data_IF_783175578298
#
_entry.id   IF_783175578298
#
_cell.length_a   1.000
_cell.length_b   1.000
_cell.length_c   1.000
_cell.angle_alpha   90.00
_cell.angle_beta   90.00
_cell.angle_gamma   90.00
#
_symmetry.space_group_name_H-M   'P 1'
#
loop_
_entity.id
_entity.type
_entity.pdbx_description
1 polymer ?
#
# COMPACT_ATOMS: atom_id res chain seq x y z
N UNK A 1 -9.44 -32.74 7.13
CA UNK A 1 -8.99 -31.32 6.48
C UNK A 1 -8.72 -30.43 8.24
N UNK A 2 -7.29 -30.01 8.44
CA UNK A 2 -7.11 -29.52 9.59
C UNK A 2 -7.52 -27.88 9.90
N UNK A 3 -7.60 -27.66 11.18
CA UNK A 3 -8.17 -26.32 11.29
C UNK A 3 -6.92 -25.24 10.57
N UNK A 4 -5.73 -25.53 10.56
CA UNK A 4 -4.92 -24.61 10.22
C UNK A 4 -4.83 -24.87 8.43
N UNK A 5 -5.38 -25.60 7.68
CA UNK A 5 -6.00 -25.26 6.19
C UNK A 5 -7.08 -24.59 6.06
N UNK A 6 -7.76 -24.46 6.88
CA UNK A 6 -9.00 -23.80 6.51
C UNK A 6 -8.35 -22.63 7.40
N UNK A 7 -8.05 -22.20 7.75
CA UNK A 7 -7.32 -20.97 8.63
C UNK A 7 -6.48 -20.43 7.07
N UNK A 8 -5.46 -20.80 6.25
CA UNK A 8 -5.35 -20.41 5.51
C UNK A 8 -5.39 -20.17 4.34
N UNK A 9 -6.67 -20.94 3.85
CA UNK A 9 -7.93 -20.39 2.58
C UNK A 9 -8.40 -19.27 2.99
N UNK A 10 -8.64 -19.38 4.35
CA UNK A 10 -9.72 -18.21 4.57
C UNK A 10 -8.50 -16.92 4.62
N UNK A 11 -7.38 -17.00 5.01
CA UNK A 11 -6.69 -15.59 5.33
C UNK A 11 -6.11 -15.39 3.40
N UNK A 12 -6.22 -16.62 2.27
CA UNK A 12 -5.72 -16.46 0.77
C UNK A 12 -7.66 -15.71 0.58
N UNK A 13 -8.41 -15.85 0.85
CA UNK A 13 -9.67 -15.28 0.39
C UNK A 13 -9.66 -14.12 0.97
N UNK A 14 -9.52 -13.60 2.24
CA UNK A 14 -9.21 -12.15 2.74
C UNK A 14 -7.86 -11.73 2.12
N UNK A 15 -7.26 -11.72 1.38
CA UNK A 15 -6.04 -11.85 1.06
C UNK A 15 -6.60 -11.23 -0.32
N UNK A 16 -7.52 -11.66 -1.47
CA UNK A 16 -7.96 -11.65 -2.48
C UNK A 16 -9.29 -10.56 -2.63
N UNK A 17 -9.82 -10.35 -1.66
CA UNK A 17 -10.90 -9.71 -1.26
C UNK A 17 -10.20 -8.20 -1.10
N UNK A 18 -9.19 -8.07 -0.88
CA UNK A 18 -8.84 -6.84 -0.66
C UNK A 18 -8.45 -5.18 -1.77
N UNK A 19 -9.12 -6.20 -3.11
CA UNK A 19 -8.74 -4.96 -4.50
C UNK A 19 -10.78 -4.20 -3.98
N UNK A 20 -11.34 -4.69 -3.09
CA UNK A 20 -12.87 -4.63 -3.60
C UNK A 20 -13.23 -3.18 -2.55
N UNK A 21 -12.54 -2.49 -1.52
CA UNK A 21 -13.11 -1.55 -0.70
C UNK A 21 -11.59 -0.69 -1.00
N UNK A 22 -12.49 0.51 -1.41
CA UNK A 22 -11.26 1.98 -1.50
C UNK A 22 -10.68 2.03 -0.31
N UNK A 23 -9.50 2.35 -0.31
CA UNK A 23 -8.50 2.70 1.10
C UNK A 23 -9.24 4.29 1.30
N UNK A 24 -9.40 3.88 2.33
CA UNK A 24 -10.07 5.37 3.27
C UNK A 24 -8.86 5.85 4.42
N UNK A 25 -8.24 6.98 4.37
CA UNK A 25 -7.15 7.18 5.56
C UNK A 25 -8.29 7.46 6.41
N UNK A 26 -8.09 6.66 7.68
CA UNK A 26 -8.89 6.81 8.64
C UNK A 26 -7.62 7.56 9.85
N UNK A 27 -7.81 7.61 10.90
CA UNK A 27 -7.41 8.13 11.80
C UNK A 27 -6.02 7.41 12.11
N UNK A 28 -4.70 8.55 12.13
CA UNK A 28 -2.78 8.21 12.05
C UNK A 28 -2.06 7.60 10.89
N UNK A 29 -3.38 7.87 9.71
CA UNK A 29 -2.92 7.88 8.08
C UNK A 29 -2.20 9.42 8.34
N UNK A 30 -0.47 9.80 7.61
CA UNK A 30 -0.31 11.26 7.39
C UNK A 30 0.29 10.70 5.85
N UNK A 31 -0.53 11.90 5.32
CA UNK A 31 -0.20 12.05 3.66
C UNK A 31 1.44 12.25 3.50
N UNK A 32 2.45 11.55 2.62
CA UNK A 32 3.77 11.88 2.65
C UNK A 32 4.18 11.36 1.25
N UNK A 33 2.95 11.34 0.06
CA UNK A 33 3.78 11.79 -0.97
C UNK A 33 2.06 12.05 -1.82
N UNK A 34 2.14 13.04 -2.85
CA UNK A 34 1.04 12.89 -4.13
C UNK A 34 1.31 13.50 -5.12
N UNK A 35 1.31 12.61 -5.91
CA UNK A 35 2.26 12.67 -7.45
C UNK A 35 1.85 11.88 -8.91
N UNK A 36 1.14 12.53 -9.73
CA UNK A 36 0.84 12.03 -10.90
C UNK A 36 -0.32 10.83 -10.53
N UNK A 37 -1.61 11.01 -10.19
CA UNK A 37 -2.62 10.69 -9.25
C UNK A 37 -2.11 9.51 -8.31
N UNK A 38 -1.00 9.29 -8.01
CA UNK A 38 -0.98 8.49 -6.54
C UNK A 38 -0.31 9.11 -5.43
N UNK A 39 -1.50 8.84 -4.84
CA UNK A 39 -0.89 9.22 -3.15
C UNK A 39 -0.48 8.29 -2.17
N UNK A 40 0.52 8.71 -1.55
CA UNK A 40 1.14 7.90 -0.56
C UNK A 40 0.89 7.89 0.96
N UNK A 41 0.43 7.14 2.21
CA UNK A 41 0.60 7.26 3.32
C UNK A 41 1.43 6.61 4.51
N UNK A 42 1.48 7.08 4.98
CA UNK A 42 2.53 6.45 6.32
C UNK A 42 1.51 6.58 8.01
N UNK A 43 1.51 5.39 8.36
CA UNK A 43 1.43 5.33 9.86
C UNK A 43 2.38 4.85 10.72
N UNK A 44 2.47 5.30 11.54
CA UNK A 44 3.18 4.42 12.80
C UNK A 44 2.73 3.67 13.31
N UNK A 45 3.19 2.48 13.62
CA UNK A 45 2.92 1.17 14.59
C UNK A 45 3.90 0.95 15.85
N UNK A 46 4.16 1.99 16.11
CA UNK A 46 5.00 2.06 17.23
C UNK A 46 6.56 1.26 17.30
N UNK A 47 6.67 0.04 16.92
CA UNK A 47 7.80 -0.56 16.01
C UNK A 47 8.56 -0.36 14.74
N UNK A 48 7.26 -0.11 13.54
CA UNK A 48 7.87 -0.25 12.01
C UNK A 48 6.95 1.41 11.78
N UNK A 49 7.08 1.61 10.26
CA UNK A 49 6.32 2.64 9.59
C UNK A 49 5.76 1.75 8.98
N UNK A 50 4.71 2.12 8.95
CA UNK A 50 3.65 0.88 7.48
C UNK A 50 3.19 2.45 6.48
N UNK A 51 3.38 2.24 5.10
CA UNK A 51 2.97 3.17 4.31
C UNK A 51 2.30 2.26 3.17
N UNK A 52 1.49 2.80 2.31
CA UNK A 52 0.62 2.05 1.15
C UNK A 52 0.58 3.40 0.12
N UNK A 53 0.77 2.78 -0.90
CA UNK A 53 0.45 3.90 -2.48
C UNK A 53 -1.03 3.50 -2.96
N UNK A 54 -1.79 4.60 -3.25
CA UNK A 54 -2.96 4.64 -3.43
C UNK A 54 -3.02 4.77 -4.97
N UNK A 55 -4.06 4.40 -5.55
CA UNK A 55 -4.22 5.39 -6.72
C UNK A 55 -5.71 5.01 -7.01
N UNK A 56 -6.94 5.64 -7.64
CA UNK A 56 -7.92 5.88 -8.08
C UNK A 56 -8.87 5.22 -6.71
N UNK A 57 -8.39 5.40 -4.99
CA UNK A 57 -8.90 4.68 -4.37
C UNK A 57 -8.28 3.43 -3.76
N UNK A 58 -7.40 2.90 -4.47
CA UNK A 58 -6.99 1.33 -4.55
C UNK A 58 -5.96 0.99 -4.18
N UNK A 59 -5.47 0.41 -3.27
CA UNK A 59 -4.24 0.04 -2.79
C UNK A 59 -3.13 -0.48 -3.88
N UNK A 60 -2.56 0.02 -4.45
CA UNK A 60 -1.15 -0.04 -5.16
C UNK A 60 -0.19 -1.15 -5.11
N UNK A 61 0.37 -0.41 -3.57
CA UNK A 61 1.40 -1.16 -2.95
C UNK A 61 1.12 -0.96 -1.63
N UNK A 62 2.13 -2.14 -0.92
CA UNK A 62 2.20 -2.06 0.52
C UNK A 62 3.57 -2.42 1.00
N UNK A 63 4.38 -1.48 2.25
CA UNK A 63 5.39 -1.81 2.41
C UNK A 63 5.50 -1.24 4.07
N UNK A 64 7.25 -1.02 4.53
CA UNK A 64 7.18 -0.63 5.95
C UNK A 64 8.87 -0.29 6.06
N UNK A 65 9.10 0.44 6.56
CA UNK A 65 10.22 0.96 7.38
C UNK A 65 10.22 1.38 8.45
N UNK A 66 11.99 1.42 8.94
CA UNK A 66 12.13 1.64 10.34
C UNK A 66 11.96 3.18 10.66
N UNK A 67 11.36 4.05 10.08
CA UNK A 67 11.05 5.34 10.54
C UNK A 67 10.04 5.99 9.39
N UNK A 68 9.34 7.10 9.57
CA UNK A 68 8.78 7.99 9.05
C UNK A 68 9.57 8.31 7.67
N UNK A 69 10.77 9.04 8.11
CA UNK A 69 11.74 9.60 6.70
C UNK A 69 12.75 8.34 5.78
N UNK A 70 12.84 7.26 6.34
CA UNK A 70 12.92 5.95 5.14
C UNK A 70 11.18 5.75 4.58
N UNK A 71 10.36 5.85 5.43
CA UNK A 71 9.14 5.82 4.30
C UNK A 71 8.83 6.60 3.42
N UNK A 72 9.46 7.49 3.88
CA UNK A 72 9.20 8.85 2.67
C UNK A 72 9.92 8.46 1.53
N UNK A 73 11.67 8.70 1.63
CA UNK A 73 12.46 7.85 1.04
C UNK A 73 12.30 6.49 -0.32
N UNK A 74 11.22 5.12 0.88
CA UNK A 74 11.03 4.13 -0.05
C UNK A 74 10.06 4.84 -0.97
N UNK A 75 8.65 5.34 -0.39
CA UNK A 75 7.88 5.37 -1.23
C UNK A 75 8.08 6.48 -2.32
N UNK A 76 9.44 7.46 -2.73
CA UNK A 76 9.78 8.22 -3.29
C UNK A 76 10.16 7.27 -4.21
N UNK A 77 10.99 6.81 -4.42
CA UNK A 77 11.28 5.38 -5.15
C UNK A 77 10.61 4.26 -5.85
N UNK A 78 9.91 3.96 -5.37
CA UNK A 78 8.62 3.32 -6.03
C UNK A 78 7.88 4.32 -6.80
N UNK A 79 7.67 5.22 -6.47
CA UNK A 79 6.85 6.39 -7.36
C UNK A 79 7.56 6.94 -8.63
N UNK A 80 8.72 7.07 -8.43
CA UNK A 80 10.17 6.97 -9.44
C UNK A 80 9.87 5.70 -10.32
N UNK A 81 9.81 4.45 -9.97
CA UNK A 81 9.58 3.19 -10.77
C UNK A 81 8.13 3.71 -11.64
N UNK A 82 6.85 3.51 -10.94
CA UNK A 82 5.96 4.18 -11.50
C UNK A 82 5.36 4.86 -12.48
N UNK A 83 6.07 6.28 -12.08
CA UNK A 83 5.98 7.41 -12.51
C UNK A 83 6.90 7.33 -14.32
N UNK A 84 7.79 6.55 -14.19
CA UNK A 84 8.44 6.03 -15.22
C UNK A 84 8.24 5.06 -16.51
N UNK A 85 6.97 4.40 -15.89
CA UNK A 85 6.36 3.37 -16.75
C UNK A 85 5.16 3.73 -18.11
N UNK A 86 5.23 3.30 -19.10
CA UNK A 86 4.31 3.64 -20.02
C UNK A 86 2.86 3.78 -19.16
N UNK A 87 2.20 4.42 -19.59
CA UNK A 87 0.60 4.10 -18.96
C UNK A 87 0.18 2.89 -18.88
N UNK A 88 0.20 2.32 -20.06
CA UNK A 88 -0.06 0.73 -20.65
C UNK A 88 0.45 -0.36 -19.33
N UNK A 89 1.85 -0.02 -18.53
CA UNK A 89 2.54 -0.78 -18.08
C UNK A 89 2.14 -0.43 -16.35
N UNK A 90 1.76 0.54 -15.65
CA UNK A 90 1.42 1.25 -14.94
C UNK A 90 0.74 -0.28 -13.47
N UNK A 91 0.92 -0.36 -12.31
CA UNK A 91 -0.02 -0.54 -11.97
C UNK A 91 -1.36 -0.31 -12.02
N UNK A 92 -2.52 -1.02 -12.81
CA UNK A 92 -3.57 -0.98 -12.72
C UNK A 92 -4.22 -1.06 -11.22
N UNK A 93 -5.58 0.19 -11.24
CA UNK A 93 -6.46 0.82 -10.31
C UNK A 93 -7.21 -0.77 -9.86
#
# INVERSE_FOLDING_TARGET
MNINDLLIEELRRLEDNRGETPFVPVHHWQLIAHERGYEAYAKDMDCVWRWVIVRDGQVMQEGCSISLSSSIRSVQHVLAFYTALPPSSQPAS
#
